data_IF_576547874917
#
_entry.id   IF_576547874917
#
_cell.length_a   1.000
_cell.length_b   1.000
_cell.length_c   1.000
_cell.angle_alpha   90.00
_cell.angle_beta   90.00
_cell.angle_gamma   90.00
#
_symmetry.space_group_name_H-M   'P 1'
#
loop_
_entity.id
_entity.type
_entity.pdbx_description
1 polymer ?
#
# COMPACT_ATOMS: atom_id res chain seq x y z
N UNK A 1 4.92 -13.88 0.70
CA UNK A 1 4.32 -13.43 1.65
C UNK A 1 4.54 -12.03 2.71
N UNK A 2 5.80 -12.44 3.36
CA UNK A 2 6.27 -11.88 4.52
C UNK A 2 6.30 -10.12 4.09
N UNK A 3 6.85 -9.88 2.79
CA UNK A 3 6.44 -8.18 2.71
C UNK A 3 5.61 -7.45 2.68
N UNK A 4 4.13 -8.20 2.61
CA UNK A 4 2.47 -7.27 2.54
C UNK A 4 2.77 -7.26 4.12
N UNK A 5 2.84 -8.51 5.03
CA UNK A 5 2.49 -8.31 6.54
C UNK A 5 3.35 -7.12 7.20
N UNK A 6 4.66 -7.10 6.70
CA UNK A 6 5.69 -5.74 6.83
C UNK A 6 4.98 -4.47 6.72
N UNK A 7 4.23 -4.37 5.24
CA UNK A 7 3.52 -3.26 5.15
C UNK A 7 2.71 -3.08 6.04
N UNK A 8 1.97 -3.56 5.88
CA UNK A 8 0.09 -3.77 7.08
C UNK A 8 1.11 -3.48 8.61
N UNK A 9 2.04 -3.87 9.37
CA UNK A 9 2.96 -3.30 10.49
C UNK A 9 2.94 -2.02 10.69
N UNK A 10 3.84 -1.32 9.23
CA UNK A 10 4.15 0.03 9.03
C UNK A 10 3.23 1.00 8.52
N UNK A 11 1.86 0.87 8.50
CA UNK A 11 0.95 1.47 7.92
C UNK A 11 0.72 2.06 9.02
N UNK A 12 0.30 1.43 10.21
CA UNK A 12 -0.03 1.89 11.83
C UNK A 12 1.30 3.20 12.60
N UNK A 13 2.02 2.74 11.66
CA UNK A 13 3.46 3.56 12.65
C UNK A 13 4.06 4.43 11.43
N UNK A 14 4.13 4.28 10.42
CA UNK A 14 5.04 5.00 9.61
C UNK A 14 4.45 4.98 8.55
N UNK A 15 3.11 5.32 8.15
CA UNK A 15 2.11 5.37 7.02
C UNK A 15 2.81 6.13 5.93
N UNK A 16 3.86 7.21 5.21
CA UNK A 16 4.06 7.70 4.53
C UNK A 16 5.53 7.17 4.14
N UNK A 17 6.08 6.31 5.21
CA UNK A 17 7.67 5.92 4.73
C UNK A 17 7.89 4.39 4.93
N UNK A 18 9.02 3.78 4.63
CA UNK A 18 9.28 2.63 4.74
C UNK A 18 9.34 1.78 3.19
N UNK A 19 8.85 0.33 3.55
CA UNK A 19 8.93 -0.44 2.62
C UNK A 19 8.13 -0.45 1.36
N UNK A 20 8.18 -1.16 -0.02
CA UNK A 20 7.69 -0.57 -0.89
C UNK A 20 7.27 0.37 -1.58
N UNK A 21 8.55 1.66 -1.12
CA UNK A 21 8.66 2.81 -1.55
C UNK A 21 7.04 3.95 -1.75
N UNK A 22 6.44 4.43 -0.53
CA UNK A 22 5.66 4.95 -0.35
C UNK A 22 5.46 6.27 -0.89
N UNK A 23 4.69 6.56 -2.10
CA UNK A 23 4.54 7.13 -3.21
C UNK A 23 3.22 7.93 -3.35
N UNK A 24 3.49 9.75 -2.84
CA UNK A 24 1.65 10.06 -3.12
C UNK A 24 1.68 10.27 -4.32
N UNK A 25 -0.03 9.83 -4.70
CA UNK A 25 -0.44 9.81 -6.16
C UNK A 25 -0.90 11.12 -6.65
N UNK A 26 -1.30 11.45 -7.83
CA UNK A 26 -0.99 12.49 -8.61
C UNK A 26 -2.74 12.78 -8.96
N UNK A 27 -3.65 14.20 -9.33
CA UNK A 27 -4.42 14.51 -10.13
C UNK A 27 -5.85 13.78 -9.10
N UNK A 28 -6.70 13.57 -9.95
CA UNK A 28 -8.04 12.68 -8.89
C UNK A 28 -7.50 11.94 -7.67
N UNK A 29 -6.21 11.74 -7.35
CA UNK A 29 -5.52 10.20 -6.77
C UNK A 29 -5.22 11.09 -5.60
N UNK A 30 -4.49 12.71 -5.69
CA UNK A 30 -3.73 13.49 -4.85
C UNK A 30 -3.54 13.19 -3.57
N UNK A 31 -4.98 12.29 -2.87
CA UNK A 31 -5.10 12.46 -1.78
C UNK A 31 -4.70 10.64 -1.30
N UNK A 32 -4.16 10.14 -1.96
CA UNK A 32 -4.03 8.94 -2.00
C UNK A 32 -2.40 8.58 -2.06
N UNK A 33 -2.01 7.30 -1.30
CA UNK A 33 -0.58 6.63 -1.66
C UNK A 33 -0.72 5.30 -2.15
N UNK A 34 0.70 5.26 -2.76
CA UNK A 34 0.79 3.87 -3.41
C UNK A 34 2.48 2.97 -2.53
N UNK A 35 2.20 2.00 -2.81
CA UNK A 35 3.17 0.88 -2.04
C UNK A 35 3.32 -0.41 -2.63
N UNK A 36 4.24 -0.22 -2.91
CA UNK A 36 5.13 -1.63 -3.69
C UNK A 36 5.01 -2.72 -3.00
N UNK A 37 4.09 -3.76 -3.17
CA UNK A 37 4.17 -4.95 -2.88
C UNK A 37 5.08 -6.14 -3.47
N UNK A 38 4.68 -6.04 -4.87
CA UNK A 38 5.78 -7.12 -5.54
C UNK A 38 6.87 -5.28 -6.79
N UNK A 39 6.85 -6.32 -7.70
CA UNK A 39 7.42 -5.79 -9.23
C UNK A 39 6.02 -5.47 -9.83
N UNK A 40 5.17 -5.96 -9.75
CA UNK A 40 3.59 -6.11 -10.41
C UNK A 40 2.17 -5.47 -9.64
N UNK A 41 2.17 -6.00 -8.72
CA UNK A 41 1.09 -5.41 -7.26
C UNK A 41 1.23 -4.25 -6.46
N UNK A 42 0.80 -3.39 -6.64
CA UNK A 42 0.87 -2.21 -5.54
C UNK A 42 -0.30 -1.77 -4.65
N UNK A 43 -0.22 -1.92 -3.05
CA UNK A 43 -1.31 -1.69 -2.44
C UNK A 43 -1.71 0.44 -2.31
N UNK A 44 -2.81 0.80 -2.56
CA UNK A 44 -2.95 1.79 -2.59
C UNK A 44 -3.85 2.42 -1.32
N UNK A 45 -3.71 3.06 -0.50
CA UNK A 45 -4.00 3.80 0.56
C UNK A 45 -4.47 5.01 0.97
N UNK A 46 -5.21 5.24 2.06
CA UNK A 46 -5.31 7.26 2.64
C UNK A 46 -5.58 6.89 3.83
N UNK A 47 -4.47 8.27 4.49
CA UNK A 47 -4.59 8.04 5.75
C UNK A 47 -5.78 9.53 6.07
N UNK A 48 -6.28 9.34 6.90
CA UNK A 48 -7.81 10.41 7.58
C UNK A 48 -7.53 10.29 9.12
N UNK A 49 -7.08 11.36 9.66
CA UNK A 49 -6.94 11.26 11.14
C UNK A 49 -6.23 10.12 11.68
N UNK A 50 -6.92 9.65 12.33
CA UNK A 50 -6.05 7.99 12.90
C UNK A 50 -6.33 6.89 12.21
N UNK A 51 -7.44 6.69 10.99
CA UNK A 51 -7.42 5.88 10.36
C UNK A 51 -6.54 5.68 8.77
N UNK A 52 -6.03 4.36 9.15
CA UNK A 52 -5.28 4.23 7.69
C UNK A 52 -6.42 3.36 7.17
N UNK A 53 -7.26 3.81 5.67
CA UNK A 53 -8.15 3.15 4.39
C UNK A 53 -7.14 2.43 3.47
N UNK A 54 -7.41 0.96 3.39
CA UNK A 54 -6.22 0.44 2.47
C UNK A 54 -7.29 -0.38 1.58
N UNK A 55 -7.06 0.00 0.23
CA UNK A 55 -7.94 -0.39 -1.00
C UNK A 55 -6.35 -1.30 -2.06
N UNK A 56 -6.66 -2.47 -1.98
CA UNK A 56 -6.03 -3.74 -2.10
C UNK A 56 -6.76 -3.22 -4.31
N UNK A 57 -5.45 -2.88 -5.12
CA UNK A 57 -6.24 -2.81 -6.34
C UNK A 57 -6.14 -3.98 -7.03
N UNK A 58 -4.79 -4.62 -6.41
CA UNK A 58 -4.49 -6.01 -7.56
C UNK A 58 -4.00 -7.05 -6.55
N UNK A 59 -4.55 -8.19 -6.38
CA UNK A 59 -3.50 -9.31 -5.84
C UNK A 59 -3.52 -10.62 -6.97
N UNK A 60 -3.27 -9.87 -7.91
CA UNK A 60 -3.11 -11.28 -9.08
C UNK A 60 -2.16 -12.12 -9.09
N UNK A 61 -2.29 -13.50 -8.47
CA UNK A 61 -1.76 -14.69 -8.54
C UNK A 61 -1.77 -15.80 -7.43
N UNK A 62 -2.72 -15.50 -6.69
CA UNK A 62 -2.90 -16.40 -5.47
C UNK A 62 -4.23 -17.02 -6.55
N UNK A 63 -4.10 -18.42 -7.25
CA UNK A 63 -3.61 -19.27 -7.36
C UNK A 63 -2.92 -19.45 -8.34
N UNK A 64 -1.61 -19.77 -9.39
CA UNK A 64 -1.33 -20.57 -10.38
C UNK A 64 -0.57 -21.63 -9.80
N UNK A 65 -1.18 -23.08 -9.91
CA UNK A 65 -0.74 -24.56 -9.50
C UNK A 65 1.14 -24.68 -9.98
#
# INVERSE_FOLDING_TARGET
MKKIEQIFIELAQTPYHGIGNPEPLKYELSDFWSRRINQKDRLIYKVQEDIVTVFVISALGHYDK
#
